data_IF_670518153110
#
_entry.id   IF_670518153110
#
_cell.length_a   1.000
_cell.length_b   1.000
_cell.length_c   1.000
_cell.angle_alpha   90.00
_cell.angle_beta   90.00
_cell.angle_gamma   90.00
#
_symmetry.space_group_name_H-M   'P 1'
#
loop_
_entity.id
_entity.type
_entity.pdbx_description
1 polymer ?
#
# COMPACT_ATOMS: atom_id res chain seq x y z
N UNK A 1 43.82 6.09 15.64
CA UNK A 1 43.10 5.27 14.83
C UNK A 1 41.76 5.13 15.78
N UNK A 2 41.94 4.39 17.39
CA UNK A 2 40.75 4.44 18.15
C UNK A 2 39.28 5.53 18.05
N UNK A 3 39.73 6.77 18.06
CA UNK A 3 38.78 8.08 17.47
C UNK A 3 38.07 7.71 16.34
N UNK A 4 38.49 7.38 15.11
CA UNK A 4 38.06 7.26 14.04
C UNK A 4 37.23 6.00 13.93
N UNK A 5 37.78 4.78 14.62
CA UNK A 5 37.15 3.77 15.02
C UNK A 5 35.48 3.44 15.68
N UNK A 6 35.40 4.46 16.51
CA UNK A 6 34.48 4.92 17.23
C UNK A 6 33.49 5.50 16.52
N UNK A 7 33.72 7.15 15.77
CA UNK A 7 33.06 7.36 14.65
C UNK A 7 32.24 6.47 13.42
N UNK A 8 32.95 5.55 13.07
CA UNK A 8 32.74 4.79 12.31
C UNK A 8 31.15 3.65 12.76
N UNK A 9 31.60 3.40 14.05
CA UNK A 9 30.65 2.51 15.03
C UNK A 9 29.63 3.06 15.44
N UNK A 10 29.40 3.79 15.71
CA UNK A 10 28.21 5.25 15.79
C UNK A 10 27.58 5.54 14.34
N UNK A 11 28.56 5.78 13.53
CA UNK A 11 27.66 5.97 12.23
C UNK A 11 26.85 4.85 11.42
N UNK A 12 27.11 2.91 11.89
CA UNK A 12 26.57 2.04 11.55
C UNK A 12 25.83 2.08 12.16
N UNK A 13 25.33 2.35 13.38
CA UNK A 13 24.65 2.33 14.58
C UNK A 13 23.53 2.77 14.61
N UNK A 14 23.21 4.24 13.59
CA UNK A 14 22.57 4.98 13.05
C UNK A 14 22.04 4.78 11.97
N UNK A 15 22.41 3.95 11.39
CA UNK A 15 21.95 3.19 10.17
C UNK A 15 20.70 2.42 10.52
N UNK A 16 20.71 1.64 11.52
CA UNK A 16 19.93 0.44 12.06
C UNK A 16 18.55 1.02 12.60
N UNK A 17 18.44 1.99 12.89
CA UNK A 17 17.22 2.53 14.14
C UNK A 17 15.93 2.88 13.11
N UNK A 18 16.43 3.24 11.61
CA UNK A 18 15.80 3.95 10.41
C UNK A 18 14.00 2.50 9.92
N UNK A 19 14.05 1.71 10.48
CA UNK A 19 12.86 0.99 9.70
C UNK A 19 12.23 0.27 11.30
N UNK A 20 11.45 1.10 11.78
CA UNK A 20 10.20 1.03 12.35
C UNK A 20 8.92 0.65 11.35
N UNK A 21 8.87 -0.53 10.60
CA UNK A 21 7.34 -0.19 10.25
C UNK A 21 6.12 -0.36 10.61
N UNK A 22 5.42 0.39 10.80
CA UNK A 22 3.95 0.65 11.40
C UNK A 22 3.25 -0.01 11.08
N UNK A 23 2.93 -1.25 11.91
CA UNK A 23 1.82 -2.21 11.74
C UNK A 23 0.35 -1.56 11.68
N UNK A 24 -0.37 -1.57 10.49
CA UNK A 24 -1.23 -0.96 10.50
C UNK A 24 -3.06 -2.03 10.48
N UNK A 25 -3.03 -2.85 10.92
CA UNK A 25 -3.98 -3.81 11.18
C UNK A 25 -5.33 -4.24 10.47
N UNK A 26 -5.98 -3.06 11.15
CA UNK A 26 -7.20 -2.67 10.01
C UNK A 26 -6.65 -2.63 8.73
N UNK A 27 -5.28 -2.24 8.02
CA UNK A 27 -5.07 -1.60 6.75
C UNK A 27 -5.41 -2.72 6.06
N UNK A 28 -4.79 -3.82 7.22
CA UNK A 28 -4.36 -5.47 6.12
C UNK A 28 -5.80 -6.10 5.83
N UNK A 29 -6.79 -6.08 6.86
CA UNK A 29 -8.32 -6.32 6.79
C UNK A 29 -8.91 -5.66 5.44
N UNK A 30 -8.15 -4.52 5.36
CA UNK A 30 -9.13 -3.67 4.01
C UNK A 30 -8.42 -3.97 2.91
N UNK A 31 -7.22 -4.28 2.57
CA UNK A 31 -6.43 -4.50 1.87
C UNK A 31 -6.69 -5.78 1.10
N UNK A 32 -7.33 -7.05 1.84
CA UNK A 32 -7.47 -8.25 1.46
C UNK A 32 -8.78 -7.88 0.93
N UNK A 33 -9.86 -6.98 1.52
CA UNK A 33 -11.17 -7.04 1.07
C UNK A 33 -11.07 -6.38 -0.45
N UNK A 34 -10.13 -5.17 -0.66
CA UNK A 34 -9.99 -4.86 -1.68
C UNK A 34 -9.08 -5.93 -2.87
N UNK A 35 -8.22 -6.84 -2.54
CA UNK A 35 -7.66 -7.83 -3.17
C UNK A 35 -8.77 -8.55 -3.48
N UNK A 36 -9.40 -9.19 -2.81
CA UNK A 36 -10.30 -10.27 -2.81
C UNK A 36 -11.56 -9.81 -3.61
N UNK A 37 -11.96 -8.59 -3.74
CA UNK A 37 -13.06 -7.77 -4.43
C UNK A 37 -12.58 -7.91 -6.15
N UNK A 38 -11.28 -7.65 -6.15
CA UNK A 38 -10.72 -7.57 -7.75
C UNK A 38 -10.64 -9.15 -8.22
N UNK A 39 -10.05 -10.06 -7.18
CA UNK A 39 -9.98 -11.22 -7.40
C UNK A 39 -11.41 -12.01 -7.84
N UNK A 40 -11.81 -11.91 -7.05
CA UNK A 40 -13.86 -12.80 -7.48
C UNK A 40 -14.64 -11.81 -8.00
N UNK A 41 -14.25 -10.59 -8.75
CA UNK A 41 -14.74 -10.02 -9.41
C UNK A 41 -14.69 -10.54 -11.16
N UNK A 42 -15.84 -10.32 -12.08
CA UNK A 42 -15.58 -10.68 -13.60
C UNK A 42 -15.01 -9.34 -14.16
N UNK A 43 -14.19 -9.48 -15.15
CA UNK A 43 -13.57 -8.07 -15.83
C UNK A 43 -14.94 -7.43 -16.42
N UNK A 44 -15.80 -7.38 -16.57
CA UNK A 44 -17.16 -6.48 -17.56
C UNK A 44 -17.50 -5.83 -15.81
N UNK A 45 -18.07 -6.79 -14.98
CA UNK A 45 -18.52 -6.09 -13.24
C UNK A 45 -17.04 -5.00 -12.82
N UNK A 46 -15.33 -5.17 -13.29
CA UNK A 46 -14.55 -4.23 -12.66
C UNK A 46 -14.66 -3.23 -13.79
N UNK A 47 -14.81 -3.27 -14.91
CA UNK A 47 -14.96 -2.51 -16.03
C UNK A 47 -16.72 -1.22 -15.79
N UNK A 48 -17.69 -1.87 -15.45
CA UNK A 48 -18.64 -0.68 -15.12
C UNK A 48 -18.64 -0.40 -13.80
N UNK A 49 -17.81 -1.17 -12.80
CA UNK A 49 -17.15 -0.06 -11.95
C UNK A 49 -16.04 0.72 -11.76
N UNK A 50 -15.63 0.65 -13.01
CA UNK A 50 -14.62 2.26 -13.01
C UNK A 50 -15.38 3.30 -13.47
N UNK A 51 -14.28 3.99 -13.21
CA UNK A 51 -15.15 5.44 -13.36
C UNK A 51 -16.16 5.95 -12.81
N UNK A 52 -17.38 4.76 -11.30
CA UNK A 52 -18.17 4.95 -10.91
C UNK A 52 -17.60 6.05 -9.81
N UNK A 53 -18.59 7.29 -9.21
CA UNK A 53 -18.20 7.77 -7.90
C UNK A 53 -18.17 6.63 -6.84
N UNK A 54 -17.14 7.40 -6.07
CA UNK A 54 -16.35 6.55 -4.53
C UNK A 54 -17.87 6.82 -3.70
N UNK A 55 -17.74 5.81 -2.55
CA UNK A 55 -19.11 5.91 -1.89
C UNK A 55 -18.29 6.49 -0.67
N UNK A 56 -18.75 7.01 -0.05
CA UNK A 56 -18.34 7.60 1.61
C UNK A 56 -17.23 7.03 2.33
N UNK A 57 -17.91 6.11 2.47
CA UNK A 57 -16.10 5.45 3.21
C UNK A 57 -15.23 5.16 2.60
N UNK A 58 -15.10 5.02 0.99
CA UNK A 58 -13.79 4.93 -0.08
C UNK A 58 -12.99 6.35 -0.13
N UNK A 59 -14.38 7.23 0.12
CA UNK A 59 -13.59 8.98 0.23
C UNK A 59 -13.24 8.70 1.79
N UNK A 60 -13.21 8.67 2.78
CA UNK A 60 -13.08 9.01 4.01
C UNK A 60 -11.52 8.07 4.09
N UNK A 61 -11.51 6.82 3.33
CA UNK A 61 -10.29 6.09 3.41
C UNK A 61 -9.46 6.95 2.42
N UNK A 62 -9.50 6.91 1.32
CA UNK A 62 -8.76 7.90 0.18
C UNK A 62 -7.82 9.39 0.89
N UNK A 63 -8.84 9.99 2.01
CA UNK A 63 -8.91 11.74 3.11
C UNK A 63 -7.29 11.10 3.63
N UNK A 64 -7.62 9.57 4.44
CA UNK A 64 -6.63 9.21 5.75
C UNK A 64 -5.15 9.14 5.02
N UNK A 65 -5.52 7.76 3.66
CA UNK A 65 -4.16 7.77 3.30
C UNK A 65 -3.64 8.96 2.28
N UNK A 66 -4.44 9.81 1.94
CA UNK A 66 -3.49 11.02 1.50
C UNK A 66 -2.73 12.17 2.79
N UNK A 67 -3.40 12.05 4.03
CA UNK A 67 -2.97 12.44 5.43
C UNK A 67 -1.63 11.66 5.55
N UNK A 68 -1.88 10.57 5.62
CA UNK A 68 -0.77 9.53 6.07
C UNK A 68 0.28 9.15 4.78
N UNK A 69 1.37 9.30 4.68
CA UNK A 69 1.76 8.78 4.16
C UNK A 69 2.64 7.60 3.80
N UNK A 70 2.94 7.46 5.16
CA UNK A 70 3.49 6.03 5.70
C UNK A 70 2.15 5.15 5.59
N UNK A 71 1.60 5.01 5.87
CA UNK A 71 0.31 4.01 5.44
C UNK A 71 -0.67 3.93 4.14
N UNK A 72 -0.37 5.31 3.41
CA UNK A 72 -0.53 4.96 1.86
C UNK A 72 0.27 4.13 1.48
N UNK A 73 1.72 4.23 1.71
CA UNK A 73 2.77 3.40 1.06
C UNK A 73 2.30 1.74 1.00
N UNK A 74 2.26 1.71 2.43
CA UNK A 74 1.76 0.32 3.14
C UNK A 74 0.61 -0.37 2.77
N UNK A 75 -0.42 0.23 2.11
CA UNK A 75 -1.70 0.15 1.70
C UNK A 75 -1.73 -0.60 0.08
N UNK A 76 -0.64 0.62 -0.84
CA UNK A 76 -0.62 0.48 -1.85
C UNK A 76 0.38 -0.79 -2.44
N UNK A 77 1.47 -0.85 -1.61
CA UNK A 77 2.30 -1.93 -1.16
C UNK A 77 1.58 -3.59 -1.48
N UNK A 78 0.82 -3.60 -0.71
CA UNK A 78 -0.37 -4.80 -0.29
C UNK A 78 -1.32 -5.21 -1.49
N UNK A 79 -1.99 -4.15 -1.54
CA UNK A 79 -3.13 -4.23 -3.20
C UNK A 79 -2.04 -4.29 -4.52
N UNK A 80 -1.29 -3.65 -4.67
CA UNK A 80 -1.06 -3.01 -6.37
C UNK A 80 -0.42 -3.94 -7.10
N UNK A 81 0.24 -5.50 -6.51
CA UNK A 81 0.08 -6.18 -7.74
C UNK A 81 -0.76 -6.89 -8.05
N UNK A 82 -1.94 -7.55 -7.25
CA UNK A 82 -2.84 -8.57 -7.31
C UNK A 82 -3.73 -8.00 -8.16
N UNK A 83 -4.15 -6.30 -7.80
CA UNK A 83 -4.69 -5.59 -8.32
C UNK A 83 -4.62 -4.89 -9.79
N UNK A 84 -3.50 -4.73 -9.94
CA UNK A 84 -2.60 -4.61 -11.23
C UNK A 84 -2.42 -5.76 -12.46
N UNK A 85 -2.32 -6.92 -11.63
CA UNK A 85 -2.54 -8.20 -12.04
C UNK A 85 -3.30 -8.59 -13.05
N UNK A 86 -4.60 -7.93 -11.87
CA UNK A 86 -6.31 -8.48 -12.49
C UNK A 86 -6.82 -7.42 -13.42
N UNK A 87 -6.29 -6.03 -13.35
CA UNK A 87 -6.32 -4.95 -14.43
C UNK A 87 -5.74 -5.02 -15.30
N UNK A 88 -4.69 -5.99 -15.67
CA UNK A 88 -3.72 -6.11 -16.94
C UNK A 88 -4.66 -7.32 -18.03
N UNK A 89 -4.65 -8.49 -16.44
CA UNK A 89 -5.65 -9.44 -17.61
C UNK A 89 -7.47 -9.05 -18.10
N UNK A 90 -7.82 -8.10 -17.18
CA UNK A 90 -8.81 -6.92 -18.01
C UNK A 90 -9.01 -6.11 -18.73
N UNK A 91 -7.93 -6.03 -19.39
CA UNK A 91 -7.77 -4.81 -20.24
C UNK A 91 -8.03 -3.38 -20.07
N UNK A 92 -7.82 -3.12 -18.80
CA UNK A 92 -7.80 -1.87 -17.72
C UNK A 92 -6.33 -1.31 -18.29
N UNK A 93 -5.29 -1.99 -17.60
CA UNK A 93 -4.15 -1.19 -17.90
C UNK A 93 -3.17 -1.74 -19.26
N UNK A 94 -2.47 -1.08 -19.71
CA UNK A 94 -1.61 -1.53 -20.86
C UNK A 94 -0.59 -2.89 -20.25
#
# INVERSE_FOLDING_TARGET
MIKRLFLFAIALAVLLVGVAGAQFPILDMVAGKVVQKYQMSTCEQLWEQRGKPKTQQEQEMIQMLRNDGQMRTTFIDKIAAPVANKMFECGMIP
#
